data_IF_956381321547
#
_entry.id   IF_956381321547
#
_cell.length_a   1.000
_cell.length_b   1.000
_cell.length_c   1.000
_cell.angle_alpha   90.00
_cell.angle_beta   90.00
_cell.angle_gamma   90.00
#
_symmetry.space_group_name_H-M   'P 1'
#
loop_
_entity.id
_entity.type
_entity.pdbx_description
1 polymer ?
#
# COMPACT_ATOMS: atom_id res chain seq x y z
N UNK A 1 32.05 -6.19 7.90
CA UNK A 1 31.73 -5.18 9.20
C UNK A 1 30.29 -4.62 8.31
N UNK A 2 30.08 -4.21 7.58
CA UNK A 2 28.65 -3.02 7.14
C UNK A 2 27.06 -4.73 7.54
N UNK A 3 27.77 -5.53 6.44
CA UNK A 3 26.57 -6.36 6.24
C UNK A 3 26.05 -6.92 7.73
N UNK A 4 26.56 -7.05 9.11
CA UNK A 4 26.37 -6.94 10.16
C UNK A 4 25.46 -5.70 10.55
N UNK A 5 26.14 -5.02 10.43
CA UNK A 5 25.18 -3.92 11.10
C UNK A 5 23.88 -3.59 10.66
N UNK A 6 23.75 -3.95 9.28
CA UNK A 6 22.72 -3.64 8.83
C UNK A 6 21.31 -5.65 8.87
N UNK A 7 22.58 -6.14 9.53
CA UNK A 7 21.77 -7.55 10.04
C UNK A 7 20.91 -6.60 11.05
N UNK A 8 21.58 -6.58 12.22
CA UNK A 8 20.91 -6.19 13.32
C UNK A 8 20.02 -4.80 13.10
N UNK A 9 20.58 -3.70 12.44
CA UNK A 9 18.84 -2.93 12.68
C UNK A 9 17.80 -3.15 11.76
N UNK A 10 18.13 -3.99 10.69
CA UNK A 10 16.98 -4.91 10.50
C UNK A 10 16.20 -5.50 11.22
N UNK A 11 16.53 -6.47 12.05
CA UNK A 11 16.39 -7.01 13.68
C UNK A 11 15.46 -6.00 14.56
N UNK A 12 16.44 -5.32 14.86
CA UNK A 12 15.83 -4.17 15.64
C UNK A 12 14.98 -3.33 15.19
N UNK A 13 14.75 -2.79 13.89
CA UNK A 13 13.86 -2.42 13.27
C UNK A 13 12.45 -3.30 13.15
N UNK A 14 12.90 -4.70 12.77
CA UNK A 14 11.71 -5.54 12.27
C UNK A 14 10.70 -5.42 12.94
N UNK A 15 10.04 -5.01 14.05
CA UNK A 15 8.85 -4.50 14.79
C UNK A 15 8.74 -3.14 15.04
N UNK A 16 9.70 -2.37 14.27
CA UNK A 16 8.75 -0.94 14.58
C UNK A 16 7.60 -0.59 13.62
N UNK A 17 6.74 -1.09 15.08
CA UNK A 17 5.34 -1.08 14.54
C UNK A 17 4.51 0.39 14.39
N UNK A 18 3.25 0.41 13.68
CA UNK A 18 2.77 1.91 13.43
C UNK A 18 3.29 2.66 12.09
N UNK A 19 3.94 1.96 11.58
CA UNK A 19 3.91 2.62 9.93
C UNK A 19 2.85 3.07 9.20
N UNK A 20 2.23 2.00 9.21
CA UNK A 20 0.32 2.07 9.16
C UNK A 20 -0.46 2.76 9.97
N UNK A 21 0.39 3.62 10.66
CA UNK A 21 -0.40 4.52 11.79
C UNK A 21 -0.90 5.58 11.33
N UNK A 22 0.00 6.23 10.40
CA UNK A 22 0.04 7.08 9.23
C UNK A 22 -1.04 7.15 8.28
N UNK A 23 -1.27 6.14 7.91
CA UNK A 23 -1.60 5.99 6.55
C UNK A 23 -2.78 6.49 6.46
N UNK A 24 -3.72 7.36 5.12
CA UNK A 24 -4.45 8.12 4.42
C UNK A 24 -5.86 7.45 5.25
N UNK A 25 -6.54 6.38 5.45
CA UNK A 25 -7.27 5.89 6.19
C UNK A 25 -7.66 6.20 7.64
N UNK A 26 -6.32 6.56 8.32
CA UNK A 26 -6.45 6.46 9.92
C UNK A 26 -6.86 7.81 10.43
N UNK A 27 -7.40 8.66 9.24
CA UNK A 27 -7.52 10.05 10.05
C UNK A 27 -9.07 10.07 9.74
N UNK A 28 -9.24 11.16 10.61
CA UNK A 28 -10.85 11.47 11.24
C UNK A 28 -11.91 11.48 10.10
N UNK A 29 -11.43 11.81 8.89
CA UNK A 29 -12.92 11.21 7.88
C UNK A 29 -13.22 10.12 7.52
N UNK A 30 -12.37 9.02 8.03
CA UNK A 30 -12.60 7.74 8.29
C UNK A 30 -12.88 7.14 9.38
N UNK A 31 -13.22 7.71 10.56
CA UNK A 31 -13.58 7.37 11.72
C UNK A 31 -14.83 6.79 11.87
N UNK A 32 -15.82 6.64 11.21
CA UNK A 32 -17.01 5.93 10.25
C UNK A 32 -16.61 4.65 9.80
N UNK A 33 -15.23 4.72 9.26
CA UNK A 33 -15.53 3.42 8.23
C UNK A 33 -14.05 3.03 8.26
N UNK A 34 -13.56 2.74 9.71
CA UNK A 34 -12.09 2.27 9.86
C UNK A 34 -12.00 0.59 9.40
N UNK A 35 -12.85 -0.05 8.52
CA UNK A 35 -12.87 -1.22 8.03
C UNK A 35 -12.94 -0.79 6.33
N UNK A 36 -11.99 -1.73 5.43
CA UNK A 36 -12.50 -1.47 3.71
C UNK A 36 -14.38 -1.90 3.55
N UNK A 37 -14.79 -1.02 3.11
CA UNK A 37 -16.22 -1.05 2.73
C UNK A 37 -16.15 -1.74 1.23
N UNK A 38 -14.87 -1.50 0.32
CA UNK A 38 -15.26 -1.85 -0.91
C UNK A 38 -14.02 -2.27 -1.34
N UNK A 39 -14.52 -3.67 -1.82
CA UNK A 39 -13.59 -4.91 -2.91
C UNK A 39 -12.94 -3.81 -3.88
N UNK A 40 -11.73 -3.98 -3.84
CA UNK A 40 -10.90 -3.58 -5.60
C UNK A 40 -10.03 -5.00 -5.79
N UNK A 41 -10.02 -5.09 -6.96
CA UNK A 41 -9.39 -6.41 -7.40
C UNK A 41 -8.73 -5.82 -8.53
N UNK A 42 -7.79 -6.99 -9.17
CA UNK A 42 -6.46 -6.61 -10.29
C UNK A 42 -6.45 -7.62 -10.90
N UNK A 43 -7.11 -7.81 -12.41
CA UNK A 43 -6.90 -8.99 -12.63
C UNK A 43 -5.27 -8.97 -12.80
N UNK A 44 -4.58 -8.03 -12.95
CA UNK A 44 -2.92 -8.01 -13.41
C UNK A 44 -2.30 -8.55 -12.63
N UNK A 45 -2.27 -8.10 -10.68
CA UNK A 45 -1.91 -8.22 -9.91
C UNK A 45 -2.19 -9.61 -9.51
N UNK A 46 -3.58 -10.19 -9.23
CA UNK A 46 -3.79 -11.38 -8.77
C UNK A 46 -4.80 -11.20 -7.37
N UNK A 47 -4.90 -12.00 -6.88
CA UNK A 47 -6.15 -12.02 -5.62
C UNK A 47 -4.96 -11.40 -3.93
N UNK A 48 -5.44 -10.83 -3.25
CA UNK A 48 -5.20 -10.02 -1.83
C UNK A 48 -3.92 -11.05 -1.36
N UNK A 49 -3.02 -10.12 -1.00
CA UNK A 49 -1.71 -10.62 -1.23
C UNK A 49 -0.73 -11.04 -1.96
N UNK A 50 -1.07 -10.79 -3.56
CA UNK A 50 -0.41 -11.23 -4.55
C UNK A 50 1.16 -10.69 -4.57
N UNK A 51 2.35 -11.28 -4.96
CA UNK A 51 3.01 -10.75 -5.56
C UNK A 51 3.05 -10.24 -7.29
N UNK A 52 3.33 -8.50 -7.35
CA UNK A 52 3.39 -7.75 -8.39
C UNK A 52 4.25 -8.35 -9.57
N UNK A 53 3.89 -8.14 -10.52
CA UNK A 53 4.20 -8.86 -12.04
C UNK A 53 5.81 -7.89 -11.76
N UNK A 54 6.90 -7.85 -12.40
CA UNK A 54 7.59 -7.37 -12.98
C UNK A 54 7.07 -6.01 -13.40
N UNK A 55 6.74 -6.34 -14.67
CA UNK A 55 5.90 -5.15 -15.45
C UNK A 55 5.52 -3.82 -14.89
N UNK A 56 5.21 -3.84 -13.79
CA UNK A 56 4.53 -3.14 -11.95
C UNK A 56 5.40 -2.62 -11.45
N UNK A 57 6.85 -3.17 -11.23
CA UNK A 57 7.94 -2.86 -10.26
C UNK A 57 8.79 -1.92 -10.94
N UNK A 58 9.33 -1.08 -9.70
CA UNK A 58 10.52 -0.33 -10.31
C UNK A 58 11.74 -1.01 -10.93
N UNK A 59 11.69 0.18 -12.47
CA UNK A 59 13.04 -0.79 -12.90
C UNK A 59 12.98 -1.64 -14.38
N UNK A 60 11.33 -1.87 -14.77
CA UNK A 60 11.08 -2.33 -15.97
C UNK A 60 10.13 -1.08 -16.93
N UNK A 61 8.74 -1.80 -17.21
CA UNK A 61 8.09 -1.08 -17.99
C UNK A 61 7.26 -0.09 -16.96
N UNK A 62 6.90 -0.20 -15.54
CA UNK A 62 6.43 1.14 -14.76
C UNK A 62 4.76 1.35 -15.38
N UNK A 63 4.48 0.00 -15.65
CA UNK A 63 2.55 -0.10 -15.88
C UNK A 63 2.07 0.06 -14.47
N UNK A 64 0.94 0.83 -14.73
CA UNK A 64 0.22 0.83 -13.71
C UNK A 64 -1.19 -0.43 -13.64
N UNK A 65 -1.19 -0.80 -13.07
CA UNK A 65 -2.07 -2.48 -12.84
C UNK A 65 -3.17 -1.67 -12.84
N UNK A 66 -4.27 -2.82 -14.10
CA UNK A 66 -5.67 -2.40 -13.86
C UNK A 66 -6.28 -3.19 -12.69
N UNK A 67 -7.22 -1.87 -12.31
CA UNK A 67 -8.48 -1.96 -10.58
C UNK A 67 -9.66 -1.90 -11.68
N UNK A 68 -9.75 -3.37 -10.43
CA UNK A 68 -11.49 -3.04 -11.02
C UNK A 68 -12.18 -3.15 -9.30
N UNK A 69 -13.51 -2.83 -9.43
CA UNK A 69 -14.58 -2.30 -8.37
C UNK A 69 -15.77 -2.55 -8.76
N UNK A 70 -16.86 -3.08 -8.05
CA UNK A 70 -18.34 -2.68 -8.01
C UNK A 70 -18.61 -1.29 -8.46
N UNK A 71 -19.33 -0.92 -9.20
CA UNK A 71 -19.96 0.99 -9.23
C UNK A 71 -20.79 1.16 -8.41
N UNK A 72 -20.90 2.46 -7.41
CA UNK A 72 -22.21 2.62 -6.56
C UNK A 72 -22.34 4.29 -6.60
N UNK A 73 -23.71 4.11 -5.92
CA UNK A 73 -24.46 4.62 -6.55
C UNK A 73 -24.48 6.44 -5.84
N UNK A 74 -24.20 7.68 -7.02
CA UNK A 74 -24.07 8.79 -5.92
C UNK A 74 -23.09 9.15 -6.08
N UNK A 75 -22.02 8.36 -6.43
CA UNK A 75 -20.53 8.73 -6.42
C UNK A 75 -20.07 9.14 -7.69
N UNK A 76 -19.80 10.62 -7.82
CA UNK A 76 -19.47 11.78 -8.53
C UNK A 76 -17.92 11.45 -9.05
N UNK A 77 -17.09 11.10 -8.22
CA UNK A 77 -15.23 11.16 -8.24
C UNK A 77 -15.14 10.01 -7.85
N UNK A 78 -13.60 9.20 -8.04
CA UNK A 78 -12.97 8.15 -7.42
C UNK A 78 -11.82 9.46 -6.87
N UNK A 79 -10.86 9.02 -5.36
CA UNK A 79 -9.71 9.21 -5.36
C UNK A 79 -9.30 7.64 -4.73
N UNK A 80 -8.02 7.22 -5.89
CA UNK A 80 -7.26 6.48 -5.80
C UNK A 80 -6.18 6.47 -4.47
N UNK A 81 -5.65 6.20 -3.56
CA UNK A 81 -4.09 6.76 -3.03
C UNK A 81 -4.11 5.27 -2.86
N UNK A 82 -2.48 5.12 -3.32
CA UNK A 82 -1.64 3.73 -3.15
C UNK A 82 -0.53 4.08 -2.16
N UNK A 83 -0.37 3.35 -1.15
CA UNK A 83 0.93 3.82 -0.20
C UNK A 83 1.35 2.58 0.28
N UNK A 84 2.71 2.36 0.15
CA UNK A 84 3.37 1.85 1.12
C UNK A 84 3.83 1.81 2.45
N UNK A 85 3.22 1.00 3.25
CA UNK A 85 3.66 1.26 5.01
C UNK A 85 4.35 0.39 4.83
N UNK A 86 5.49 -0.40 4.15
CA UNK A 86 6.75 -1.20 4.64
C UNK A 86 7.73 -0.65 4.30
N UNK A 87 7.96 0.92 3.32
CA UNK A 87 8.74 1.49 3.76
C UNK A 87 9.75 1.72 4.94
N UNK A 88 10.96 2.14 4.93
CA UNK A 88 11.87 2.03 6.17
C UNK A 88 11.95 3.66 6.32
N UNK A 89 10.59 4.28 6.65
CA UNK A 89 10.00 6.10 6.73
C UNK A 89 8.76 5.74 8.03
N UNK A 90 8.78 6.41 8.38
CA UNK A 90 8.25 7.32 9.41
C UNK A 90 6.41 7.83 9.11
N UNK A 91 6.04 7.78 7.75
CA UNK A 91 4.75 7.77 7.28
C UNK A 91 5.19 7.01 6.15
N UNK A 92 3.86 6.28 5.64
CA UNK A 92 3.82 5.99 4.45
C UNK A 92 4.11 6.26 3.27
N UNK A 93 4.25 5.64 1.94
CA UNK A 93 5.19 6.33 1.12
C UNK A 93 3.99 6.45 -0.06
N UNK A 94 3.37 7.36 -0.53
CA UNK A 94 2.26 7.51 -1.62
C UNK A 94 3.21 6.97 -2.97
N UNK A 95 2.45 6.25 -3.41
CA UNK A 95 3.02 5.48 -5.09
C UNK A 95 2.03 6.73 -5.76
N UNK A 96 2.28 7.48 -6.88
CA UNK A 96 1.51 8.08 -7.20
C UNK A 96 2.45 10.23 -8.00
#
# INVERSE_FOLDING_TARGET
MTAYIELAASWLFKNSKGRDARAFFTTPAFAEHPEPTLAVTSPDCGPDGATLGKDYMHGDQHKFPELSWDPHSGVKEWLLVSEDPDAPLTTPICHG
#
